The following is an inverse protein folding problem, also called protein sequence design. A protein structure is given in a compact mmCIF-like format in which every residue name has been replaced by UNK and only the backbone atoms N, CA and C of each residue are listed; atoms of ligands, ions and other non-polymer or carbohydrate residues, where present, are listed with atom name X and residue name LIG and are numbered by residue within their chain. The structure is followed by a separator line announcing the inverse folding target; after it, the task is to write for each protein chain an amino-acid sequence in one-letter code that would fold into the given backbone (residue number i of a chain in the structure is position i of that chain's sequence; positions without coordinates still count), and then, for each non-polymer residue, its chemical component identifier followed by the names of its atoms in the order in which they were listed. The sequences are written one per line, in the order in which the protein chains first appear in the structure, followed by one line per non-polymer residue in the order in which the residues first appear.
data_IF_269333136525
#
_entry.id   IF_269333136525
#
_cell.length_a   1.000
_cell.length_b   1.000
_cell.length_c   1.000
_cell.angle_alpha   90.00
_cell.angle_beta   90.00
_cell.angle_gamma   90.00
#
_symmetry.space_group_name_H-M   'P 1'
#
loop_
_entity.id
_entity.type
_entity.pdbx_description
1 polymer ?
#
# COMPACT_ATOMS: atom_id res chain seq x y z
N UNK A 1 -20.36 53.92 -11.38
CA UNK A 1 -20.35 53.17 -12.41
C UNK A 1 -19.03 52.14 -12.64
N UNK A 2 -17.99 52.87 -13.60
CA UNK A 2 -16.89 52.54 -14.37
C UNK A 2 -16.07 51.33 -12.69
N UNK A 3 -15.82 51.88 -11.81
CA UNK A 3 -15.35 51.23 -10.83
C UNK A 3 -15.85 49.96 -10.45
N UNK A 4 -17.57 49.99 -10.42
CA UNK A 4 -18.03 49.04 -9.82
C UNK A 4 -18.57 47.78 -10.87
N UNK A 5 -18.39 48.54 -12.28
CA UNK A 5 -18.32 47.04 -13.72
C UNK A 5 -16.92 46.57 -13.36
N UNK A 6 -16.01 47.06 -13.13
CA UNK A 6 -14.49 46.25 -13.18
C UNK A 6 -14.82 45.51 -11.99
N UNK A 7 -15.21 45.59 -10.26
CA UNK A 7 -15.36 44.46 -9.54
C UNK A 7 -16.68 43.69 -9.89
N UNK A 8 -17.80 43.79 -10.20
CA UNK A 8 -18.72 42.95 -11.01
C UNK A 8 -17.60 41.95 -11.94
N UNK A 9 -17.25 42.37 -13.21
CA UNK A 9 -16.05 41.64 -13.65
C UNK A 9 -15.61 40.57 -13.24
N UNK A 10 -14.54 41.45 -12.22
CA UNK A 10 -13.78 40.79 -11.07
C UNK A 10 -14.08 39.62 -10.74
N UNK A 11 -15.82 39.79 -9.77
CA UNK A 11 -16.19 38.47 -9.28
C UNK A 11 -16.62 37.56 -10.08
N UNK A 12 -17.81 38.08 -11.19
CA UNK A 12 -17.83 37.12 -12.23
C UNK A 12 -16.78 36.04 -12.92
N UNK A 13 -15.24 36.58 -12.89
CA UNK A 13 -14.18 36.16 -13.40
C UNK A 13 -13.91 34.95 -12.54
N UNK A 14 -13.87 35.76 -11.32
CA UNK A 14 -13.43 35.11 -10.06
C UNK A 14 -14.08 33.44 -10.12
N UNK A 15 -15.80 33.70 -9.87
CA UNK A 15 -16.59 33.00 -9.70
C UNK A 15 -16.41 31.92 -11.18
N UNK A 16 -16.18 32.51 -12.43
CA UNK A 16 -15.93 31.26 -13.75
C UNK A 16 -14.51 30.64 -13.37
N UNK A 17 -13.34 31.39 -12.83
CA UNK A 17 -12.45 30.19 -12.32
C UNK A 17 -12.67 29.45 -11.41
N UNK A 18 -13.21 29.89 -10.37
CA UNK A 18 -13.71 28.81 -9.17
C UNK A 18 -14.88 27.76 -9.80
N UNK A 19 -16.03 27.68 -10.43
CA UNK A 19 -16.75 26.99 -10.91
C UNK A 19 -15.92 26.07 -12.31
N UNK A 20 -14.78 26.50 -12.75
CA UNK A 20 -14.19 25.57 -13.49
C UNK A 20 -12.81 24.69 -13.32
N UNK A 21 -12.69 25.39 -11.82
CA UNK A 21 -11.44 24.70 -10.91
C UNK A 21 -12.46 22.75 -10.23
N UNK A 22 -13.33 23.19 -9.94
CA UNK A 22 -14.58 22.57 -9.32
C UNK A 22 -14.67 21.49 -9.88
N UNK A 23 -15.56 22.02 -11.38
CA UNK A 23 -15.59 20.81 -12.21
C UNK A 23 -14.73 20.66 -13.26
N UNK A 24 -13.66 20.97 -13.20
CA UNK A 24 -13.01 20.82 -14.46
C UNK A 24 -11.33 20.17 -14.24
N UNK A 25 -10.91 20.78 -12.68
CA UNK A 25 -9.54 20.73 -12.66
C UNK A 25 -9.37 19.66 -10.98
N UNK A 26 -10.19 19.91 -10.59
CA UNK A 26 -10.34 19.30 -9.05
C UNK A 26 -9.80 17.64 -9.05
N UNK A 27 -9.17 17.53 -7.92
CA UNK A 27 -9.02 16.21 -8.03
C UNK A 27 -9.82 15.53 -7.21
N UNK A 28 -11.00 14.27 -7.40
CA UNK A 28 -11.46 13.35 -7.02
C UNK A 28 -11.04 12.13 -6.31
N UNK A 29 -10.18 12.03 -7.07
CA UNK A 29 -9.39 10.59 -6.68
C UNK A 29 -7.78 10.93 -6.35
N UNK A 30 -7.43 9.91 -5.35
CA UNK A 30 -5.79 10.46 -4.88
C UNK A 30 -4.66 10.17 -6.11
N UNK A 31 -5.38 9.60 -7.27
CA UNK A 31 -4.39 9.18 -8.75
C UNK A 31 -5.16 9.14 -10.03
N UNK A 32 -4.13 9.62 -10.77
CA UNK A 32 -4.02 9.41 -12.74
C UNK A 32 -4.91 8.40 -13.04
N UNK A 33 -5.50 8.01 -14.00
CA UNK A 33 -6.07 7.66 -14.88
C UNK A 33 -4.96 6.88 -15.66
N UNK A 34 -4.76 5.75 -15.70
CA UNK A 34 -4.00 5.24 -16.98
C UNK A 34 -4.61 3.65 -17.80
N UNK A 35 -4.48 4.05 -19.23
CA UNK A 35 -5.35 3.46 -20.43
C UNK A 35 -5.67 1.66 -19.76
N UNK A 36 -4.51 1.04 -19.35
CA UNK A 36 -4.21 -0.29 -19.30
C UNK A 36 -5.23 -0.90 -18.16
N UNK A 37 -5.27 0.19 -16.77
CA UNK A 37 -6.33 -0.38 -15.91
C UNK A 37 -7.65 0.34 -16.33
N UNK A 38 -7.79 1.32 -16.77
CA UNK A 38 -9.33 2.37 -17.23
C UNK A 38 -10.55 1.59 -17.41
N UNK A 39 -9.92 0.01 -17.47
CA UNK A 39 -11.35 -1.08 -17.72
C UNK A 39 -10.73 -2.41 -16.90
N UNK A 40 -11.75 -2.88 -16.46
CA UNK A 40 -11.64 -4.44 -15.58
C UNK A 40 -10.72 -5.57 -16.68
N UNK A 41 -10.52 -6.05 -15.93
CA UNK A 41 -10.05 -7.28 -16.97
C UNK A 41 -11.19 -7.99 -17.64
N UNK A 42 -11.78 -8.13 -18.77
CA UNK A 42 -12.40 -8.16 -19.66
C UNK A 42 -13.34 -9.63 -19.21
N UNK A 43 -14.61 -9.72 -19.15
CA UNK A 43 -15.57 -10.68 -19.19
C UNK A 43 -14.48 -12.34 -18.71
N UNK A 44 -15.39 -12.69 -18.59
CA UNK A 44 -13.98 -14.57 -18.46
C UNK A 44 -15.29 -15.73 -17.92
N UNK A 45 -14.84 -16.62 -18.74
CA UNK A 45 -15.63 -18.05 -18.97
C UNK A 45 -14.87 -19.16 -17.62
N UNK A 46 -15.84 -19.77 -17.30
CA UNK A 46 -15.34 -20.95 -16.82
C UNK A 46 -14.47 -22.03 -17.26
N UNK A 47 -13.24 -22.56 -17.16
CA UNK A 47 -12.76 -23.85 -17.98
C UNK A 47 -13.35 -25.05 -17.63
N UNK A 48 -13.41 -25.59 -18.73
CA UNK A 48 -13.71 -26.90 -18.69
C UNK A 48 -13.08 -27.71 -17.35
N UNK A 49 -13.59 -28.56 -16.61
CA UNK A 49 -13.23 -29.28 -15.43
C UNK A 49 -12.92 -28.96 -14.10
N UNK A 50 -13.54 -27.36 -13.98
CA UNK A 50 -13.61 -26.94 -13.19
C UNK A 50 -14.99 -26.17 -12.88
N UNK A 51 -15.71 -26.53 -11.57
CA UNK A 51 -17.27 -25.72 -11.65
C UNK A 51 -17.18 -24.13 -11.33
N UNK A 52 -16.35 -23.65 -10.89
CA UNK A 52 -16.43 -21.87 -10.82
C UNK A 52 -15.01 -21.67 -10.35
N UNK A 53 -14.50 -20.17 -11.02
CA UNK A 53 -13.74 -19.42 -10.09
C UNK A 53 -13.15 -19.14 -9.07
N UNK A 54 -14.72 -19.58 -7.98
CA UNK A 54 -14.07 -19.15 -6.03
C UNK A 54 -12.77 -20.06 -6.22
N UNK A 55 -11.98 -18.76 -5.39
CA UNK A 55 -10.81 -19.98 -5.07
C UNK A 55 -10.89 -20.92 -4.47
N UNK A 56 -11.93 -21.22 -3.37
CA UNK A 56 -12.22 -22.56 -2.75
C UNK A 56 -12.67 -23.69 -4.14
N UNK A 57 -13.19 -23.47 -5.01
CA UNK A 57 -13.12 -24.45 -6.32
C UNK A 57 -11.48 -24.74 -6.68
N UNK A 58 -10.67 -23.88 -7.02
CA UNK A 58 -9.17 -24.52 -6.81
C UNK A 58 -8.12 -24.86 -5.76
N UNK A 59 -9.18 -24.40 -4.71
CA UNK A 59 -8.40 -24.90 -3.43
C UNK A 59 -8.71 -26.76 -2.97
N UNK A 60 -9.73 -27.09 -3.55
CA UNK A 60 -9.92 -29.14 -3.72
C UNK A 60 -8.42 -29.24 -4.32
N UNK A 61 -8.06 -28.94 -5.33
CA UNK A 61 -6.77 -29.47 -5.98
C UNK A 61 -5.53 -29.13 -5.49
N UNK A 62 -5.81 -27.60 -5.18
CA UNK A 62 -4.12 -26.47 -4.97
C UNK A 62 -4.24 -26.27 -3.63
N UNK A 63 -4.40 -26.81 -2.74
CA UNK A 63 -4.64 -26.66 -1.12
C UNK A 63 -3.49 -25.70 -0.61
N UNK A 64 -2.16 -26.21 -1.02
CA UNK A 64 -1.62 -25.16 -0.07
C UNK A 64 -1.40 -23.80 -0.78
N UNK A 65 -1.65 -23.62 -2.22
CA UNK A 65 -2.12 -22.36 -2.72
C UNK A 65 -3.02 -21.42 -2.31
N UNK A 66 -4.15 -22.24 -1.93
CA UNK A 66 -5.46 -21.58 -1.75
C UNK A 66 -5.53 -21.40 0.28
N UNK A 67 -4.95 -22.29 0.81
CA UNK A 67 -4.49 -21.75 2.24
C UNK A 67 -3.62 -20.26 2.13
N UNK A 68 -2.67 -20.77 1.48
CA UNK A 68 -1.85 -19.37 1.41
C UNK A 68 -2.51 -17.80 1.24
N UNK A 69 -3.06 -17.65 -0.04
CA UNK A 69 -3.53 -16.78 -1.14
C UNK A 69 -4.92 -16.40 0.19
N UNK A 70 -6.02 -17.08 1.17
CA UNK A 70 -6.87 -16.65 1.42
C UNK A 70 -6.41 -16.33 3.10
N UNK A 71 -5.37 -16.33 3.31
CA UNK A 71 -4.38 -15.38 4.67
C UNK A 71 -4.25 -14.29 3.97
N UNK A 72 -3.88 -14.06 2.96
CA UNK A 72 -3.74 -12.74 2.28
C UNK A 72 -3.97 -11.28 2.18
N UNK A 73 -3.72 -10.15 1.77
CA UNK A 73 -4.45 -9.28 1.73
C UNK A 73 -5.06 -9.22 0.30
N UNK A 74 -5.19 -9.82 -0.78
CA UNK A 74 -5.14 -9.88 -2.04
C UNK A 74 -6.66 -10.77 -1.84
N UNK A 75 -6.59 -11.82 -1.07
CA UNK A 75 -8.29 -12.56 -0.59
C UNK A 75 -8.98 -11.73 -0.41
N UNK A 76 -8.56 -10.73 0.62
CA UNK A 76 -9.41 -9.53 1.27
C UNK A 76 -9.51 -8.22 0.46
N UNK A 77 -9.52 -8.20 -0.47
CA UNK A 77 -8.34 -6.70 -1.37
C UNK A 77 -9.94 -6.09 -1.42
N UNK A 78 -10.88 -6.68 -1.62
CA UNK A 78 -12.26 -5.82 -1.45
C UNK A 78 -12.83 -5.81 0.14
N UNK A 79 -12.74 -6.84 1.03
CA UNK A 79 -13.33 -6.80 2.01
C UNK A 79 -12.77 -6.16 3.35
N UNK A 80 -11.45 -6.18 2.99
CA UNK A 80 -10.73 -4.97 4.06
C UNK A 80 -11.16 -3.83 4.20
N UNK A 81 -11.05 -4.01 5.91
CA UNK A 81 -12.43 -2.71 6.20
C UNK A 81 -11.46 -1.34 6.37
N UNK A 82 -10.10 -1.20 6.11
CA UNK A 82 -9.56 0.25 5.74
C UNK A 82 -10.07 0.53 4.13
N UNK A 83 -10.02 -0.33 2.90
CA UNK A 83 -10.47 0.30 1.92
C UNK A 83 -11.69 0.62 1.73
N UNK A 84 -12.43 -0.26 2.40
CA UNK A 84 -13.93 -0.46 2.54
C UNK A 84 -14.58 1.14 2.72
N UNK A 85 -13.32 1.68 3.94
CA UNK A 85 -13.93 3.00 4.61
C UNK A 85 -13.33 4.13 3.87
N UNK A 86 -12.26 4.10 3.03
CA UNK A 86 -11.84 5.01 1.89
C UNK A 86 -12.48 4.72 1.35
N UNK A 87 -13.12 3.99 0.68
CA UNK A 87 -13.86 3.82 -1.31
C UNK A 87 -15.02 4.56 -0.43
N UNK A 88 -15.28 4.27 0.53
CA UNK A 88 -17.05 4.95 1.48
C UNK A 88 -16.42 6.57 1.29
N UNK A 89 -16.03 6.92 1.86
CA UNK A 89 -14.76 8.33 1.85
C UNK A 89 -15.13 8.76 0.05
N UNK A 90 -14.18 8.22 -0.50
CA UNK A 90 -13.63 8.42 -2.27
C UNK A 90 -15.23 8.45 -2.56
N UNK A 91 -16.59 7.98 -2.32
CA UNK A 91 -17.58 8.01 -3.04
C UNK A 91 -17.95 6.73 -3.78
N UNK A 92 -17.43 5.92 -3.54
CA UNK A 92 -17.84 4.53 -4.04
C UNK A 92 -17.02 4.45 -5.69
N UNK A 93 -16.23 5.51 -6.03
CA UNK A 93 -15.47 5.85 -7.08
C UNK A 93 -15.23 4.30 -7.64
N UNK A 94 -15.26 3.88 -8.90
CA UNK A 94 -15.41 2.67 -9.35
C UNK A 94 -14.22 2.17 -9.76
N UNK A 95 -13.15 3.37 -10.13
CA UNK A 95 -11.90 3.02 -10.66
C UNK A 95 -11.17 1.73 -9.45
N UNK A 96 -11.49 2.10 -8.03
CA UNK A 96 -10.99 1.24 -7.08
C UNK A 96 -10.65 -0.15 -7.35
N UNK A 97 -12.51 -0.43 -8.46
CA UNK A 97 -12.91 -2.09 -8.46
C UNK A 97 -11.74 -2.47 -9.38
N UNK A 98 -10.90 -1.64 -10.19
CA UNK A 98 -9.92 -2.41 -11.28
C UNK A 98 -8.43 -2.99 -10.44
N UNK A 99 -7.99 -2.64 -9.16
CA UNK A 99 -6.92 -3.64 -8.12
C UNK A 99 -8.18 -4.38 -7.60
N UNK A 100 -8.78 -3.82 -6.91
CA UNK A 100 -9.65 -4.60 -5.54
C UNK A 100 -10.70 -5.42 -5.82
N UNK A 101 -11.30 -5.83 -7.14
CA UNK A 101 -11.73 -6.72 -7.58
C UNK A 101 -11.49 -6.33 -9.07
N UNK A 102 -10.41 -6.93 -9.68
CA UNK A 102 -10.39 -6.42 -10.98
C UNK A 102 -10.65 -7.59 -12.29
N UNK A 103 -11.26 -8.50 -12.50
CA UNK A 103 -12.19 -9.13 -13.20
C UNK A 103 -13.47 -8.48 -13.33
N UNK A 104 -14.28 -8.58 -14.52
CA UNK A 104 -15.50 -7.81 -15.08
C UNK A 104 -16.78 -8.45 -14.07
N UNK A 105 -16.57 -9.75 -14.23
CA UNK A 105 -17.38 -10.23 -13.41
C UNK A 105 -18.03 -10.04 -12.06
N UNK A 106 -16.83 -9.74 -11.20
CA UNK A 106 -16.70 -9.24 -9.58
C UNK A 106 -17.79 -7.80 -9.51
N UNK A 107 -17.53 -6.73 -10.94
CA UNK A 107 -17.86 -5.73 -10.65
C UNK A 107 -19.38 -5.39 -11.49
N UNK A 108 -20.37 -4.71 -10.22
CA UNK A 108 -21.84 -4.72 -10.74
C UNK A 108 -21.89 -3.67 -12.30
N UNK A 109 -21.49 -2.79 -12.26
CA UNK A 109 -20.82 -2.04 -13.30
C UNK A 109 -20.11 -1.95 -14.00
N UNK A 110 -20.40 -1.49 -15.63
CA UNK A 110 -19.07 -1.69 -16.58
C UNK A 110 -19.13 -0.45 -17.07
N UNK A 111 -18.05 0.18 -16.99
CA UNK A 111 -17.47 1.56 -18.35
C UNK A 111 -17.99 1.57 -18.99
N UNK A 112 -18.76 2.05 -20.10
CA UNK A 112 -19.04 2.66 -21.26
C UNK A 112 -18.13 3.39 -21.67
N UNK A 113 -18.09 5.11 -21.35
CA UNK A 113 -17.26 5.93 -21.31
C UNK A 113 -16.34 6.50 -20.57
N UNK A 114 -15.74 7.29 -20.43
CA UNK A 114 -14.75 8.35 -19.17
C UNK A 114 -14.58 9.12 -20.27
N UNK A 115 -15.74 10.19 -20.08
CA UNK A 115 -15.80 12.08 -20.76
C UNK A 115 -14.49 12.73 -20.32
N UNK A 116 -13.33 12.51 -20.95
CA UNK A 116 -12.56 13.69 -20.71
C UNK A 116 -11.67 13.31 -19.62
N UNK A 117 -11.92 11.74 -19.63
CA UNK A 117 -10.70 10.74 -18.71
C UNK A 117 -10.76 11.13 -17.14
N UNK A 118 -12.56 11.96 -16.88
CA UNK A 118 -12.33 12.26 -15.96
C UNK A 118 -13.22 10.85 -14.98
N UNK A 119 -12.74 10.00 -13.77
CA UNK A 119 -13.37 9.10 -13.64
C UNK A 119 -14.86 9.21 -12.59
N UNK A 120 -15.15 10.53 -11.96
CA UNK A 120 -16.22 10.59 -11.51
C UNK A 120 -17.49 11.26 -12.67
N UNK A 121 -16.82 11.24 -13.94
CA UNK A 121 -18.28 12.07 -14.88
C UNK A 121 -18.14 10.09 -15.77
N UNK A 122 -17.82 8.92 -15.22
CA UNK A 122 -17.46 7.74 -15.96
C UNK A 122 -18.99 7.33 -16.13
N UNK A 123 -19.87 6.72 -17.42
CA UNK A 123 -20.40 6.77 -17.47
C UNK A 123 -20.90 4.95 -17.23
N UNK A 124 -21.95 4.66 -16.50
CA UNK A 124 -21.70 3.03 -15.48
C UNK A 124 -22.82 2.35 -16.75
N UNK A 125 -22.84 1.26 -17.06
CA UNK A 125 -24.08 0.59 -17.25
C UNK A 125 -24.66 -0.78 -16.33
N UNK A 126 -25.38 -1.28 -16.04
CA UNK A 126 -25.28 -2.45 -15.32
C UNK A 126 -24.66 -3.58 -15.96
N UNK A 127 -23.83 -4.41 -15.03
CA UNK A 127 -23.40 -5.75 -15.82
C UNK A 127 -24.04 -6.82 -15.97
N UNK A 128 -24.77 -7.18 -17.29
CA UNK A 128 -25.63 -8.34 -17.15
C UNK A 128 -24.83 -9.50 -16.88
N UNK A 129 -23.59 -9.39 -16.59
CA UNK A 129 -22.58 -10.80 -16.65
C UNK A 129 -22.23 -10.97 -14.80
N UNK A 130 -22.82 -9.93 -14.57
CA UNK A 130 -22.04 -9.83 -12.91
C UNK A 130 -22.74 -11.50 -12.15
N UNK A 131 -21.40 -11.35 -11.43
CA UNK A 131 -21.40 -13.11 -10.84
C UNK A 131 -20.37 -12.50 -9.74
N UNK A 132 -20.64 -12.78 -8.37
CA UNK A 132 -19.79 -12.29 -7.32
C UNK A 132 -18.61 -13.70 -7.27
N UNK A 133 -19.28 -14.73 -7.93
CA UNK A 133 -18.60 -15.99 -8.33
C UNK A 133 -16.95 -15.33 -9.69
N UNK A 134 -16.21 -16.06 -9.45
CA UNK A 134 -14.88 -15.20 -10.30
C UNK A 134 -14.86 -15.97 -11.55
N UNK A 135 -14.61 -15.46 -12.86
CA UNK A 135 -13.98 -15.77 -13.94
C UNK A 135 -12.68 -15.98 -14.66
N UNK A 136 -12.18 -16.86 -15.23
CA UNK A 136 -11.06 -16.96 -16.26
C UNK A 136 -11.36 -17.59 -17.94
N UNK A 137 -11.18 -16.89 -18.58
CA UNK A 137 -11.14 -17.05 -19.99
C UNK A 137 -11.13 -18.24 -20.80
N UNK A 138 -11.94 -19.66 -20.36
CA UNK A 138 -12.22 -21.17 -20.17
C UNK A 138 -10.32 -21.50 -19.93
N UNK A 139 -9.14 -20.94 -19.58
CA UNK A 139 -8.12 -20.98 -19.73
C UNK A 139 -6.92 -20.82 -18.32
N UNK A 140 -6.19 -21.27 -17.72
CA UNK A 140 -5.54 -21.03 -16.65
C UNK A 140 -4.40 -20.44 -17.09
N UNK A 141 -3.91 -19.08 -17.48
CA UNK A 141 -2.63 -18.91 -17.80
C UNK A 141 -1.80 -19.24 -16.06
N UNK A 142 -0.69 -19.49 -16.64
CA UNK A 142 0.81 -19.69 -15.81
C UNK A 142 2.03 -20.08 -16.05
N UNK A 143 2.88 -20.43 -14.80
CA UNK A 143 4.31 -20.15 -15.47
C UNK A 143 5.09 -21.28 -16.00
N UNK A 144 4.53 -22.48 -16.18
CA UNK A 144 4.37 -23.47 -16.74
C UNK A 144 4.12 -24.35 -18.15
N UNK A 145 4.96 -24.68 -18.71
CA UNK A 145 4.51 -25.12 -20.29
C UNK A 145 4.03 -26.75 -20.36
N UNK A 146 4.44 -27.37 -18.94
CA UNK A 146 4.46 -29.09 -19.58
C UNK A 146 3.54 -29.28 -18.13
N UNK A 147 1.79 -28.18 -18.37
CA UNK A 147 1.01 -28.70 -17.45
C UNK A 147 -0.09 -29.27 -17.46
N UNK A 148 0.07 -30.90 -16.74
CA UNK A 148 -1.46 -31.72 -17.14
C UNK A 148 -2.16 -31.04 -15.90
N UNK A 149 -3.63 -30.60 -16.28
CA UNK A 149 -4.22 -30.36 -15.39
C UNK A 149 -5.90 -31.01 -16.19
N UNK A 150 -6.96 -31.49 -14.93
CA UNK A 150 -8.00 -31.22 -15.48
C UNK A 150 -8.96 -29.87 -16.23
N UNK A 151 -8.29 -29.22 -16.04
CA UNK A 151 -8.91 -27.95 -16.96
C UNK A 151 -7.88 -27.28 -17.73
N UNK A 152 -8.49 -26.77 -18.81
CA UNK A 152 -6.82 -25.88 -20.18
C UNK A 152 -6.42 -25.18 -19.17
N UNK A 153 -5.06 -24.99 -19.04
CA UNK A 153 -4.03 -24.39 -18.87
C UNK A 153 -3.21 -23.83 -20.29
N UNK A 154 -2.38 -22.65 -20.02
CA UNK A 154 -1.30 -22.06 -20.88
C UNK A 154 -0.24 -21.19 -20.32
N UNK A 155 0.94 -21.47 -20.71
CA UNK A 155 1.99 -21.00 -20.64
C UNK A 155 2.05 -19.20 -20.83
N UNK A 156 2.56 -18.85 -20.03
CA UNK A 156 2.21 -17.04 -19.80
C UNK A 156 3.82 -17.06 -19.36
N UNK A 157 4.67 -16.38 -19.91
CA UNK A 157 6.39 -15.85 -19.37
C UNK A 157 6.13 -14.73 -18.18
N UNK A 158 4.52 -13.75 -18.41
CA UNK A 158 5.06 -12.78 -17.67
C UNK A 158 4.65 -12.77 -16.70
N UNK A 159 4.28 -14.55 -15.87
CA UNK A 159 4.13 -14.84 -14.09
C UNK A 159 5.30 -14.81 -13.80
N UNK A 160 6.52 -14.86 -14.61
CA UNK A 160 8.14 -14.84 -13.91
C UNK A 160 8.90 -13.65 -14.09
N UNK A 161 7.65 -12.40 -14.30
CA UNK A 161 8.04 -11.18 -13.99
C UNK A 161 7.49 -9.88 -13.30
N UNK A 162 7.88 -8.97 -12.71
CA UNK A 162 7.35 -7.78 -12.29
C UNK A 162 5.81 -7.67 -12.97
N UNK A 163 5.30 -7.98 -14.42
CA UNK A 163 4.72 -7.15 -15.20
C UNK A 163 3.09 -7.89 -14.50
N UNK A 164 3.19 -8.72 -13.53
CA UNK A 164 1.82 -9.64 -13.26
C UNK A 164 1.28 -8.00 -12.35
N UNK A 165 2.73 -7.28 -11.34
CA UNK A 165 2.29 -6.68 -10.31
C UNK A 165 1.94 -4.94 -10.82
N UNK A 166 2.38 -4.58 -11.82
CA UNK A 166 2.72 -3.90 -12.34
C UNK A 166 1.25 -3.04 -12.63
N UNK A 167 -0.02 -3.75 -12.55
CA UNK A 167 -1.25 -3.25 -13.42
C UNK A 167 -1.66 -2.82 -12.33
N UNK A 168 -1.48 -3.32 -10.89
CA UNK A 168 -2.20 -2.71 -9.74
C UNK A 168 -1.08 -1.57 -8.52
N UNK A 169 0.56 -2.20 -8.49
CA UNK A 169 1.04 -1.24 -7.90
C UNK A 169 2.25 -0.06 -8.31
N UNK A 170 1.54 0.14 -9.64
CA UNK A 170 2.56 1.21 -10.20
C UNK A 170 1.15 2.58 -10.15
N UNK A 171 0.85 2.80 -9.32
CA UNK A 171 -0.30 4.08 -9.04
C UNK A 171 0.32 5.19 -9.51
N UNK A 172 -0.24 5.98 -10.46
CA UNK A 172 0.81 7.49 -11.35
C UNK A 172 -0.15 8.31 -10.95
N UNK A 173 0.55 9.60 -10.73
CA UNK A 173 -0.47 10.96 -10.91
C UNK A 173 -1.33 10.95 -12.37
N UNK A 174 -2.47 12.47 -11.45
CA UNK A 174 -3.57 12.36 -12.23
C UNK A 174 -3.35 14.21 -12.83
N UNK A 175 -3.91 14.78 -13.58
CA UNK A 175 -4.16 16.51 -13.42
C UNK A 175 -4.57 16.62 -12.05
N UNK A 176 -3.53 18.09 -11.92
CA UNK A 176 -3.44 18.61 -10.39
C UNK A 176 -2.82 17.65 -9.28
N UNK A 177 -2.48 16.73 -9.26
CA UNK A 177 -1.71 15.86 -8.37
C UNK A 177 -0.51 15.60 -8.57
N UNK A 178 0.19 16.65 -7.79
CA UNK A 178 1.57 16.63 -7.54
C UNK A 178 2.48 15.55 -6.55
N UNK A 179 2.41 14.89 -6.85
CA UNK A 179 3.28 13.58 -6.82
C UNK A 179 4.77 13.68 -7.24
N UNK A 180 5.91 13.06 -6.28
CA UNK A 180 7.13 12.90 -7.18
C UNK A 180 7.45 11.89 -7.77
N UNK A 181 6.84 10.41 -7.73
CA UNK A 181 6.47 9.44 -8.50
C UNK A 181 4.82 9.00 -8.32
N UNK A 182 4.16 9.02 -7.83
CA UNK A 182 2.67 8.74 -7.48
C UNK A 182 1.98 8.65 -6.35
N UNK A 183 1.03 8.56 -6.10
CA UNK A 183 0.47 7.75 -4.34
C UNK A 183 1.01 6.67 -4.15
N UNK A 184 0.44 5.94 -4.86
CA UNK A 184 1.27 4.33 -5.02
C UNK A 184 1.77 3.66 -5.86
N UNK A 185 3.20 4.53 -6.28
CA UNK A 185 3.98 3.87 -7.08
C UNK A 185 5.37 2.88 -6.95
N UNK A 186 4.73 1.71 -5.96
CA UNK A 186 5.62 0.85 -5.73
C UNK A 186 6.77 0.44 -6.75
N UNK A 187 6.10 0.30 -8.23
CA UNK A 187 6.98 -0.45 -9.00
C UNK A 187 7.92 0.53 -9.50
N UNK A 188 7.68 1.95 -9.38
CA UNK A 188 8.73 3.00 -9.76
C UNK A 188 9.63 3.31 -9.07
N UNK A 189 9.48 3.28 -7.76
CA UNK A 189 10.09 2.46 -6.28
C UNK A 189 11.04 2.03 -6.42
N UNK A 190 10.88 0.70 -6.76
CA UNK A 190 11.41 -0.25 -7.02
C UNK A 190 12.78 -0.97 -8.06
N UNK A 191 12.27 0.09 -9.25
CA UNK A 191 13.04 0.03 -10.61
C UNK A 191 15.05 0.52 -10.39
N UNK A 192 15.29 0.65 -8.71
CA UNK A 192 16.49 0.51 -8.65
C UNK A 192 17.97 -0.41 -8.81
N UNK A 193 19.21 0.14 -8.66
CA UNK A 193 19.93 -0.60 -8.79
C UNK A 193 20.45 -2.25 -8.34
N UNK A 194 20.36 -2.21 -7.30
CA UNK A 194 20.81 -2.90 -6.32
C UNK A 194 19.93 -4.25 -6.65
N UNK A 195 18.62 -4.08 -6.30
CA UNK A 195 17.99 -5.52 -5.95
C UNK A 195 17.66 -5.91 -7.51
N UNK A 196 17.00 -5.11 -8.53
CA UNK A 196 16.59 -5.31 -9.94
C UNK A 196 17.53 -5.75 -10.64
N UNK A 197 18.91 -4.59 -10.81
CA UNK A 197 19.58 -4.74 -12.03
C UNK A 197 21.17 -5.70 -11.66
N UNK A 198 21.28 -5.67 -10.57
CA UNK A 198 22.58 -6.40 -10.11
C UNK A 198 22.48 -7.55 -9.05
N UNK A 199 21.24 -7.88 -8.67
CA UNK A 199 20.70 -9.09 -8.04
C UNK A 199 19.64 -10.08 -8.55
N UNK A 200 18.98 -9.24 -10.05
CA UNK A 200 18.05 -9.93 -11.05
C UNK A 200 16.76 -10.20 -10.11
N UNK A 201 16.33 -9.99 -8.77
CA UNK A 201 15.12 -10.45 -8.39
C UNK A 201 14.25 -9.30 -8.79
N UNK A 202 13.18 -9.69 -8.72
CA UNK A 202 11.44 -9.31 -8.82
C UNK A 202 10.91 -9.28 -7.58
N UNK A 203 9.59 -8.62 -7.86
CA UNK A 203 8.48 -8.75 -6.72
C UNK A 203 8.21 -10.09 -5.79
N UNK A 204 7.94 -11.25 -7.06
CA UNK A 204 8.06 -12.67 -6.37
C UNK A 204 9.19 -12.96 -5.48
N UNK A 205 10.60 -12.77 -6.11
CA UNK A 205 11.57 -13.05 -5.14
C UNK A 205 11.24 -12.89 -3.38
N UNK A 206 10.54 -11.68 -3.11
CA UNK A 206 10.70 -11.78 -1.64
C UNK A 206 9.02 -12.02 -1.32
N UNK A 207 8.21 -11.32 -2.20
CA UNK A 207 6.25 -11.17 -1.60
C UNK A 207 5.99 -12.70 -2.33
N UNK A 208 6.98 -13.34 -3.29
CA UNK A 208 6.33 -14.99 -3.37
C UNK A 208 7.20 -15.97 -3.31
N UNK A 209 8.22 -16.01 -1.95
CA UNK A 209 9.24 -17.38 -2.28
C UNK A 209 8.97 -18.11 -2.55
N UNK A 210 10.16 -18.92 -3.03
CA UNK A 210 10.24 -20.00 -3.27
C UNK A 210 9.68 -21.52 -2.54
N UNK A 211 9.39 -22.45 -3.05
CA UNK A 211 9.06 -23.45 -2.85
C UNK A 211 9.07 -24.99 -3.64
N UNK A 212 9.57 -25.88 -3.18
CA UNK A 212 9.78 -27.26 -3.65
C UNK A 212 8.31 -28.29 -3.14
N UNK A 213 7.36 -28.02 -4.13
CA UNK A 213 6.24 -28.92 -3.48
C UNK A 213 5.62 -29.24 -4.68
N UNK A 214 4.68 -30.33 -5.38
CA UNK A 214 3.42 -30.51 -5.75
C UNK A 214 2.35 -28.79 -6.13
N UNK A 215 2.38 -28.61 -7.22
CA UNK A 215 1.47 -27.05 -7.84
C UNK A 215 -0.37 -27.57 -7.29
N UNK A 216 -0.56 -29.02 -7.54
CA UNK A 216 -1.89 -29.53 -7.21
C UNK A 216 -1.53 -31.03 -6.68
N UNK A 217 -2.52 -31.52 -5.47
CA UNK A 217 -2.40 -32.85 -4.88
C UNK A 217 -2.03 -33.65 -5.79
N UNK A 218 -1.06 -34.66 -5.75
CA UNK A 218 -0.68 -35.69 -6.61
C UNK A 218 -0.60 -35.12 -7.54
N UNK A 219 -0.21 -34.13 -8.02
CA UNK A 219 0.98 -33.62 -9.37
C UNK A 219 2.43 -34.31 -8.53
N UNK A 220 3.17 -33.54 -9.99
CA UNK A 220 4.61 -33.47 -9.90
C UNK A 220 5.07 -32.00 -8.77
N UNK A 221 6.29 -33.04 -8.40
CA UNK A 221 7.14 -31.52 -7.12
C UNK A 221 7.50 -30.93 -8.49
N UNK A 222 7.02 -29.55 -8.38
CA UNK A 222 7.76 -28.44 -9.17
C UNK A 222 8.59 -27.05 -8.41
N UNK A 223 9.42 -26.16 -8.82
CA UNK A 223 9.94 -25.49 -8.04
C UNK A 223 9.25 -24.41 -8.47
N UNK A 224 7.98 -23.92 -7.43
CA UNK A 224 7.10 -23.08 -7.04
C UNK A 224 7.20 -21.86 -6.86
N UNK A 225 5.85 -21.06 -6.15
CA UNK A 225 6.43 -20.01 -5.57
C UNK A 225 5.18 -19.82 -4.54
N UNK A 226 5.29 -19.51 -3.17
CA UNK A 226 4.12 -19.02 -1.97
C UNK A 226 3.52 -18.12 -2.24
N UNK A 227 1.96 -18.26 -2.11
CA UNK A 227 0.79 -17.33 -2.17
C UNK A 227 0.52 -16.55 -1.20
N UNK A 228 1.68 -16.18 -0.21
CA UNK A 228 1.49 -15.49 0.90
C UNK A 228 1.16 -13.33 0.90
N UNK A 229 2.14 -13.15 -0.21
CA UNK A 229 1.88 -11.82 -0.21
C UNK A 229 2.36 -10.41 0.60
N UNK A 230 2.82 -11.47 1.64
CA UNK A 230 3.26 -10.69 3.33
C UNK A 230 3.73 -8.94 2.70
N UNK A 231 3.51 -8.21 3.47
CA UNK A 231 3.34 -6.62 3.71
C UNK A 231 3.40 -5.81 4.71
N UNK A 232 2.76 -4.85 4.61
CA UNK A 232 2.08 -3.91 5.81
C UNK A 232 1.32 -4.47 6.70
N UNK A 233 0.56 -4.97 6.64
CA UNK A 233 -0.43 -5.97 7.19
C UNK A 233 0.29 -7.28 8.20
N UNK A 234 1.67 -7.61 8.15
CA UNK A 234 2.08 -8.64 8.28
C UNK A 234 3.26 -7.74 9.32
N UNK A 235 3.62 -7.36 10.68
CA UNK A 235 4.45 -7.02 11.35
C UNK A 235 6.27 -7.81 11.06
N UNK A 236 6.25 -8.76 11.43
CA UNK A 236 7.48 -9.57 10.69
C UNK A 236 7.86 -9.45 9.78
N UNK A 237 7.27 -9.40 8.15
CA UNK A 237 7.56 -8.56 7.00
C UNK A 237 8.52 -7.54 7.46
N UNK A 238 7.40 -6.50 8.30
CA UNK A 238 8.18 -4.71 8.54
C UNK A 238 9.29 -4.88 9.10
N UNK A 239 9.66 -5.91 9.79
CA UNK A 239 10.86 -6.35 10.74
C UNK A 239 11.48 -6.99 9.80
N UNK A 240 11.32 -8.16 8.96
CA UNK A 240 12.68 -8.56 7.84
C UNK A 240 12.92 -7.31 7.02
N UNK A 241 11.98 -6.11 6.60
CA UNK A 241 12.14 -5.15 5.69
C UNK A 241 13.59 -4.13 6.52
N UNK A 242 13.44 -3.96 7.62
CA UNK A 242 14.26 -2.93 8.44
C UNK A 242 15.94 -3.90 9.25
N UNK A 243 16.36 -2.65 9.36
CA UNK A 243 17.48 -2.86 10.41
C UNK A 243 17.83 -1.84 11.50
N UNK A 244 17.40 -1.62 12.67
CA UNK A 244 17.56 -0.90 13.83
C UNK A 244 18.83 -1.38 14.71
N UNK A 245 19.69 -0.05 14.89
CA UNK A 245 20.95 0.03 15.41
C UNK A 245 20.74 0.94 16.21
N UNK A 246 20.95 0.71 18.01
CA UNK A 246 20.86 1.73 19.18
C UNK A 246 22.11 1.86 19.76
N UNK A 247 22.85 2.97 19.64
CA UNK A 247 24.09 3.66 20.65
C UNK A 247 24.08 4.21 21.42
N UNK A 248 24.48 4.85 22.66
CA UNK A 248 24.84 5.99 23.80
C UNK A 248 25.87 5.84 23.66
N UNK A 249 26.14 7.99 24.52
CA UNK A 249 27.32 8.22 24.05
C UNK A 249 27.29 9.26 25.26
N UNK A 250 28.03 9.38 26.02
CA UNK A 250 28.92 7.75 26.45
C UNK A 250 27.97 6.80 26.90
N UNK A 251 28.80 5.39 26.90
CA UNK A 251 27.89 4.42 27.11
C UNK A 251 27.43 3.60 28.30
N UNK A 252 28.55 4.45 29.00
CA UNK A 252 28.15 4.54 30.56
C UNK A 252 27.92 5.53 31.25
N UNK A 253 27.57 6.19 31.13
CA UNK A 253 27.11 8.01 31.68
C UNK A 253 26.87 7.57 33.19
N UNK A 254 27.71 8.88 33.78
CA UNK A 254 27.39 8.92 35.24
C UNK A 254 26.00 9.90 35.61
N UNK A 255 25.43 10.00 36.76
CA UNK A 255 24.49 10.83 37.12
C UNK A 255 24.72 12.78 36.84
N UNK A 256 24.23 13.48 36.43
CA UNK A 256 24.18 14.93 36.25
C UNK A 256 24.65 14.95 34.82
N UNK A 257 25.79 13.38 34.15
CA UNK A 257 26.16 13.48 33.07
C UNK A 257 25.31 14.07 31.68
N UNK A 258 25.07 14.65 29.93
CA UNK A 258 24.46 14.75 28.92
C UNK A 258 24.74 13.25 28.48
N UNK A 259 23.51 12.65 27.89
CA UNK A 259 24.03 11.83 26.95
C UNK A 259 23.18 11.71 25.69
N UNK A 260 23.67 10.87 24.84
CA UNK A 260 23.21 11.38 23.39
C UNK A 260 22.83 10.04 22.81
N UNK A 261 22.01 9.82 22.53
CA UNK A 261 21.08 8.42 22.08
C UNK A 261 21.29 8.77 20.40
N UNK A 262 21.64 7.92 19.98
CA UNK A 262 21.48 7.60 18.06
C UNK A 262 20.94 6.08 17.97
N UNK A 263 19.53 6.26 17.20
CA UNK A 263 19.19 5.27 16.37
C UNK A 263 19.23 5.14 15.46
N UNK A 264 20.05 4.28 14.78
CA UNK A 264 20.15 4.16 13.26
C UNK A 264 19.17 3.14 12.47
N UNK A 265 18.14 3.51 11.55
CA UNK A 265 17.06 3.21 10.78
C UNK A 265 17.54 2.74 9.61
N UNK A 266 17.31 1.57 8.82
CA UNK A 266 17.97 1.31 7.85
C UNK A 266 17.15 0.62 6.93
N UNK A 267 16.69 0.67 5.79
CA UNK A 267 16.22 -0.23 4.98
C UNK A 267 17.07 -1.02 4.10
N UNK A 268 17.00 -2.19 4.88
CA UNK A 268 17.80 -3.53 4.80
C UNK A 268 17.76 -4.54 3.46
N UNK A 269 16.01 -4.57 3.91
CA UNK A 269 15.82 -5.75 3.68
C UNK A 269 14.68 -5.44 2.29
N UNK A 270 14.50 -4.30 1.61
CA UNK A 270 13.53 -3.81 0.57
C UNK A 270 13.92 -3.58 -0.35
N UNK A 271 13.77 -3.53 -1.68
CA UNK A 271 13.56 -3.59 -3.29
C UNK A 271 13.50 -2.17 -3.35
N UNK A 272 12.24 -1.39 -2.45
CA UNK A 272 12.10 0.09 -3.10
C UNK A 272 12.26 0.47 -1.69
N UNK A 273 11.54 1.84 -1.67
CA UNK A 273 10.98 2.93 -0.18
C UNK A 273 10.44 2.06 0.69
N UNK A 274 10.93 2.36 2.12
CA UNK A 274 9.94 1.98 3.37
C UNK A 274 9.33 3.40 3.54
N UNK A 275 8.25 3.31 3.81
CA UNK A 275 7.25 2.36 3.44
C UNK A 275 7.10 2.58 2.27
N UNK A 276 6.46 1.82 1.51
CA UNK A 276 5.71 1.75 -0.08
C UNK A 276 4.32 1.81 -0.04
N UNK A 277 3.42 2.11 -1.14
CA UNK A 277 2.27 1.94 -1.40
C UNK A 277 1.67 3.39 -1.05
N UNK A 278 0.19 3.02 -0.02
CA UNK A 278 -0.34 4.32 0.55
C UNK A 278 0.54 5.17 0.69
N UNK A 279 0.24 6.60 0.45
CA UNK A 279 0.92 8.03 1.50
C UNK A 279 0.77 7.86 2.48
N UNK A 280 -0.41 7.66 3.49
CA UNK A 280 -0.92 7.79 4.90
C UNK A 280 -0.02 7.06 5.80
N UNK A 281 1.09 5.77 5.14
CA UNK A 281 1.82 4.56 5.81
C UNK A 281 3.19 5.72 5.96
N UNK A 282 3.43 5.70 7.50
CA UNK A 282 4.74 6.37 7.74
C UNK A 282 5.50 4.83 8.93
N UNK A 283 6.40 5.41 9.58
CA UNK A 283 7.26 5.12 10.69
C UNK A 283 7.10 6.26 11.73
N UNK A 284 7.22 5.75 13.15
CA UNK A 284 7.71 6.67 14.19
C UNK A 284 9.00 6.20 15.09
N UNK A 285 9.80 7.05 14.95
CA UNK A 285 10.91 6.55 15.76
C UNK A 285 10.85 7.34 17.02
N UNK A 286 10.95 7.04 18.31
CA UNK A 286 10.23 7.30 19.60
C UNK A 286 11.34 7.19 20.49
N UNK A 287 11.76 7.90 21.28
CA UNK A 287 12.89 8.05 22.62
C UNK A 287 11.81 8.45 23.67
N UNK A 288 11.47 7.83 24.83
CA UNK A 288 10.86 7.97 25.62
C UNK A 288 11.43 8.00 27.49
N UNK A 289 11.78 8.83 27.82
CA UNK A 289 12.39 8.35 29.46
C UNK A 289 11.39 8.50 30.08
N UNK A 290 11.65 7.59 31.14
CA UNK A 290 10.46 7.32 32.36
C UNK A 290 11.42 6.82 33.33
N UNK A 291 10.41 7.30 34.48
CA UNK A 291 11.18 6.78 36.18
C UNK A 291 11.05 5.43 36.44
N UNK A 292 11.12 4.58 37.93
CA UNK A 292 10.94 3.77 38.20
C UNK A 292 9.37 3.25 38.73
N UNK A 293 8.22 4.33 38.30
CA UNK A 293 7.07 4.51 38.43
C UNK A 293 6.27 4.24 36.97
N UNK A 294 6.93 4.40 36.00
CA UNK A 294 6.61 4.53 34.02
C UNK A 294 5.88 5.54 33.94
N UNK A 295 6.11 7.19 35.03
CA UNK A 295 6.00 8.06 34.82
C UNK A 295 7.00 8.95 33.45
N UNK A 296 6.31 9.18 32.16
CA UNK A 296 7.33 9.73 31.30
C UNK A 296 7.50 10.83 31.84
N UNK A 297 9.04 11.24 31.87
CA UNK A 297 9.68 12.17 31.75
C UNK A 297 10.11 13.45 30.91
N UNK A 298 10.23 12.66 30.01
CA UNK A 298 11.07 13.39 28.79
C UNK A 298 10.29 12.48 27.42
N UNK A 299 9.66 13.12 26.24
CA UNK A 299 9.92 12.24 24.88
C UNK A 299 10.16 12.73 23.53
N UNK A 300 10.91 12.29 23.00
CA UNK A 300 11.03 12.42 21.52
C UNK A 300 10.24 11.87 20.20
N UNK A 301 9.48 12.32 19.36
CA UNK A 301 9.30 11.50 18.58
C UNK A 301 9.76 12.20 16.96
N UNK A 302 10.10 11.52 16.17
CA UNK A 302 10.55 11.82 14.82
C UNK A 302 9.51 10.94 13.87
N UNK A 303 8.96 11.58 12.58
CA UNK A 303 8.01 10.38 11.86
C UNK A 303 8.87 10.52 10.70
N UNK A 304 9.04 9.21 9.67
CA UNK A 304 8.92 9.01 8.21
C UNK A 304 8.15 8.52 7.55
N UNK A 305 7.65 9.13 6.62
CA UNK A 305 6.55 9.15 5.71
C UNK A 305 6.93 10.25 4.54
N UNK A 306 5.53 10.32 4.22
CA UNK A 306 5.05 11.94 3.17
C UNK A 306 3.95 12.16 3.85
N UNK A 307 4.14 13.98 3.57
CA UNK A 307 3.23 14.56 3.65
C UNK A 307 2.63 15.38 2.42
N UNK A 308 1.16 15.11 2.38
CA UNK A 308 0.49 15.78 1.37
C UNK A 308 -0.44 16.86 1.64
N UNK A 309 -0.44 17.82 0.87
CA UNK A 309 -1.76 18.41 0.99
C UNK A 309 -2.91 17.97 0.27
N UNK A 310 -3.70 17.49 0.87
CA UNK A 310 -4.65 17.10 -0.39
C UNK A 310 -5.67 17.39 -0.65
N UNK A 311 -6.24 18.75 -0.01
CA UNK A 311 -6.66 20.19 -0.57
C UNK A 311 -6.28 21.36 -0.22
N UNK A 312 -6.80 22.84 -1.68
CA UNK A 312 -7.24 22.20 -2.71
C UNK A 312 -6.82 21.05 -4.05
N UNK A 313 -6.00 21.68 -4.33
CA UNK A 313 -4.77 20.22 -4.93
C UNK A 313 -4.25 19.46 -4.26
N UNK A 314 -3.85 18.16 -4.89
CA UNK A 314 -2.87 17.21 -4.39
C UNK A 314 -1.25 17.84 -4.53
N UNK A 315 -0.68 17.95 -3.56
CA UNK A 315 0.46 18.42 -3.69
C UNK A 315 1.40 17.49 -2.75
N UNK A 316 2.72 16.94 -2.77
CA UNK A 316 3.45 15.98 -2.18
C UNK A 316 4.71 17.34 -2.06
N UNK A 317 4.27 17.51 -0.55
CA UNK A 317 5.48 18.78 0.46
C UNK A 317 6.37 17.98 0.36
N UNK A 318 6.24 16.97 1.20
CA UNK A 318 7.43 16.32 1.31
C UNK A 318 7.93 14.52 1.66
N UNK A 319 8.35 13.86 1.38
CA UNK A 319 8.83 12.68 1.55
C UNK A 319 10.30 12.44 1.82
N UNK A 320 10.58 11.87 3.25
CA UNK A 320 11.71 11.52 3.77
C UNK A 320 11.86 10.03 4.10
N UNK A 321 11.07 9.25 3.14
CA UNK A 321 11.33 7.56 3.30
C UNK A 321 12.79 7.39 2.89
N UNK A 322 13.22 6.27 3.26
CA UNK A 322 14.54 5.51 3.18
C UNK A 322 14.25 5.05 2.07
N UNK A 323 15.30 5.21 0.79
CA UNK A 323 15.42 4.49 -0.55
C UNK A 323 16.10 2.90 0.13
N UNK A 324 16.06 2.39 -0.87
CA UNK A 324 17.22 0.42 -0.52
C UNK A 324 17.65 1.12 -0.08
N UNK A 325 18.75 0.32 0.90
CA UNK A 325 19.66 0.43 1.63
C UNK A 325 20.31 1.66 2.05
N UNK A 326 19.20 2.48 1.89
CA UNK A 326 19.37 3.97 2.56
C UNK A 326 19.13 3.56 3.95
N UNK A 327 19.94 4.47 4.74
CA UNK A 327 20.46 4.62 6.43
C UNK A 327 19.80 6.38 6.71
N UNK A 328 19.18 6.25 8.43
CA UNK A 328 18.81 7.92 8.41
C UNK A 328 19.40 7.79 10.46
N UNK A 329 20.14 8.19 11.08
CA UNK A 329 20.09 8.58 12.36
C UNK A 329 19.03 9.43 13.14
N UNK A 330 18.57 8.97 13.99
CA UNK A 330 17.68 9.99 15.11
C UNK A 330 18.45 9.78 16.28
N UNK A 331 18.54 11.26 16.68
CA UNK A 331 19.24 11.52 17.95
C UNK A 331 18.04 12.60 19.44
N UNK A 332 18.19 12.22 19.69
CA UNK A 332 17.66 12.03 21.36
C UNK A 332 18.90 12.60 22.53
N UNK A 333 18.92 13.81 23.04
CA UNK A 333 19.94 14.39 24.14
C UNK A 333 19.41 14.64 25.32
N UNK A 334 20.03 13.61 26.55
CA UNK A 334 19.06 13.36 27.65
C UNK A 334 20.00 14.02 29.26
N UNK A 335 19.51 14.86 30.00
CA UNK A 335 20.79 14.87 31.20
C UNK A 335 20.63 13.93 32.43
N UNK A 336 20.98 13.14 32.83
CA UNK A 336 20.63 12.56 34.10
C UNK A 336 20.34 13.34 35.20
N UNK A 337 19.04 12.23 35.78
CA UNK A 337 19.60 12.97 36.99
C UNK A 337 20.61 13.32 37.51
N UNK A 338 20.81 14.48 38.80
CA UNK A 338 21.57 14.02 39.90
C UNK A 338 21.51 13.76 40.76
N UNK A 339 20.14 13.73 41.48
CA UNK A 339 19.76 12.69 42.62
C UNK A 339 19.59 11.09 42.05
N UNK A 340 19.90 10.36 43.50
CA UNK A 340 19.71 8.75 42.64
C UNK A 340 18.09 8.21 42.46
N UNK A 341 18.11 8.80 41.27
CA UNK A 341 16.68 8.15 40.49
C UNK A 341 17.10 6.88 39.56
N UNK A 342 16.59 6.20 39.22
CA UNK A 342 16.89 5.42 38.36
C UNK A 342 15.97 5.54 36.73
N UNK A 343 16.62 6.31 36.00
CA UNK A 343 15.93 6.66 34.73
C UNK A 343 15.85 5.15 33.82
N UNK A 344 14.35 4.86 32.95
CA UNK A 344 14.46 4.17 31.72
C UNK A 344 14.47 5.02 30.26
N UNK A 345 15.19 4.49 29.55
CA UNK A 345 15.10 5.25 27.87
C UNK A 345 14.43 3.62 27.72
N UNK A 346 13.39 4.10 27.16
CA UNK A 346 12.31 3.09 26.10
C UNK A 346 13.03 3.81 24.72
N UNK A 347 13.34 3.17 23.66
CA UNK A 347 13.42 3.71 22.32
C UNK A 347 12.49 2.50 21.81
N UNK A 348 11.23 3.37 21.10
CA UNK A 348 10.48 2.33 19.87
C UNK A 348 10.65 2.93 18.30
N UNK A 349 10.79 1.88 17.69
CA UNK A 349 10.45 2.18 16.23
C UNK A 349 8.81 1.57 15.98
N UNK A 350 7.89 2.44 15.72
CA UNK A 350 6.61 1.86 14.90
C UNK A 350 6.49 2.05 13.40
N UNK A 351 5.56 0.94 13.09
CA UNK A 351 4.97 1.07 11.32
C UNK A 351 3.53 1.18 11.72
N UNK A 352 3.08 2.21 10.89
CA UNK A 352 1.81 2.64 10.53
C UNK A 352 1.51 2.70 9.19
N UNK A 353 -0.02 2.26 8.94
CA UNK A 353 -0.54 1.92 7.73
C UNK A 353 -1.51 2.94 7.51
N UNK A 354 -1.66 4.10 8.70
CA UNK A 354 -2.25 5.06 8.59
C UNK A 354 -2.39 6.12 9.60
N UNK A 355 -2.67 7.57 9.69
CA UNK A 355 -2.18 8.08 10.81
C UNK A 355 -3.74 8.02 11.56
N UNK A 356 -3.51 8.54 12.95
CA UNK A 356 -4.47 8.53 13.84
C UNK A 356 -5.55 9.66 13.57
N UNK A 357 -5.12 10.60 13.16
CA UNK A 357 -6.42 11.65 12.91
C UNK A 357 -7.52 10.86 11.79
N UNK A 358 -6.62 10.11 10.64
CA UNK A 358 -7.30 9.38 9.63
C UNK A 358 -8.06 8.19 10.21
N UNK A 359 -7.61 7.35 11.27
CA UNK A 359 -8.35 6.02 11.28
C UNK A 359 -9.14 7.04 12.10
N UNK A 360 -9.27 7.81 12.97
CA UNK A 360 -10.51 8.65 13.81
C UNK A 360 -12.03 9.07 12.81
N UNK A 361 -11.02 9.57 11.59
CA UNK A 361 -12.03 10.21 10.49
C UNK A 361 -12.24 9.27 9.70
N UNK A 362 -11.99 7.80 9.70
CA UNK A 362 -12.84 6.72 8.94
C UNK A 362 -14.10 6.19 9.74
N UNK A 363 -13.70 6.04 11.13
CA UNK A 363 -14.52 5.40 12.09
C UNK A 363 -15.40 6.26 11.92
N UNK A 364 -15.30 7.25 13.14
CA UNK A 364 -16.36 8.24 13.05
C UNK A 364 -17.14 8.85 11.59
N UNK A 365 -16.97 9.21 10.53
CA UNK A 365 -17.83 9.46 9.73
C UNK A 365 -17.91 8.48 8.48
N UNK A 366 -17.05 7.49 7.84
CA UNK A 366 -17.31 6.48 7.14
C UNK A 366 -17.06 5.05 7.70
N UNK A 367 -17.34 4.62 8.76
CA UNK A 367 -18.06 3.64 9.42
C UNK A 367 -16.69 2.17 9.23
N UNK A 368 -15.00 2.70 9.36
CA UNK A 368 -14.28 1.54 9.67
C UNK A 368 -14.84 1.26 11.18
N UNK A 369 -15.30 0.05 10.67
CA UNK A 369 -16.07 -0.84 11.92
C UNK A 369 -14.51 -1.88 12.68
N UNK A 370 -13.42 -2.44 12.41
CA UNK A 370 -12.37 -2.71 13.14
C UNK A 370 -11.81 -2.09 14.03
N UNK A 371 -11.46 -2.72 14.95
CA UNK A 371 -10.59 -2.11 15.96
C UNK A 371 -9.22 -3.02 15.42
N UNK A 372 -8.95 -3.00 14.28
CA UNK A 372 -7.67 -3.74 13.52
C UNK A 372 -6.66 -2.73 13.41
N UNK A 373 -5.51 -3.78 13.86
CA UNK A 373 -4.17 -2.65 14.53
C UNK A 373 -3.63 -2.24 13.02
N UNK A 374 -3.80 -0.69 13.01
CA UNK A 374 -3.24 -0.03 11.83
C UNK A 374 -2.00 0.67 12.60
N UNK A 375 -1.53 0.32 14.01
CA UNK A 375 0.31 0.23 14.09
C UNK A 375 0.68 -0.31 14.75
N UNK A 376 1.78 -0.73 14.76
CA UNK A 376 2.91 -1.97 14.79
C UNK A 376 4.09 -1.67 15.45
N UNK A 377 4.34 -1.85 16.89
CA UNK A 377 5.93 -1.64 17.04
C UNK A 377 6.73 -2.79 16.46
N UNK A 378 7.42 -2.30 16.02
CA UNK A 378 8.78 -3.27 15.16
C UNK A 378 9.98 -3.10 15.64
N UNK A 379 10.74 -2.40 16.54
CA UNK A 379 11.65 -2.52 17.39
C UNK A 379 11.00 -1.61 18.87
N UNK A 380 11.92 -2.23 20.08
CA UNK A 380 11.60 -1.86 21.47
C UNK A 380 13.19 -2.57 21.89
N UNK A 381 13.54 -1.41 22.59
CA UNK A 381 15.03 -1.78 23.55
C UNK A 381 14.79 -0.25 24.96
#
# INVERSE_FOLDING_TARGET
MRTSLKFVLGAVGAAGLIYLYYTEVKPVVIFGLRSDYAKAIPYQKTPEGIDSLRAESCGTCHREIYEEWKASIHARAYEDPFFQAYWKRDRNIWICLNCHTPLENQQPTLIKEIPRGRVEKAIQVANPHYDPDHVREGVIMGPFDDSVAPHPTKFDPSFRTTQVCYRCHNVVSGPAQLYRVGPCGTYAEYEGKFFMQERGMICQSCHMPEVARPVAEGGPIRQGRRHLWRGGHDPDMIKRAVAVQVKADPAMPKAGEQVRFTLTLINAGAGHKIPTGDPDRHFTVEFIVQNQQDRVLDRKTDTMGRWILWQPAIVELYDNRLLPLASRDYTFSYRLPAEQGRVTLKTLVRYHILTDDQHEMLKKKYGLTADDPYSFTIYER
#
